data_IF_979749182637
#
_entry.id   IF_979749182637
#
_cell.length_a   1.000
_cell.length_b   1.000
_cell.length_c   1.000
_cell.angle_alpha   90.00
_cell.angle_beta   90.00
_cell.angle_gamma   90.00
#
_symmetry.space_group_name_H-M   'P 1'
#
loop_
_entity.id
_entity.type
_entity.pdbx_description
1 polymer ?
#
# COMPACT_ATOMS: atom_id res chain seq x y z
N UNK A 1 -7.47 -21.36 28.19
CA UNK A 1 -6.95 -19.80 27.38
C UNK A 1 -5.88 -20.53 26.37
N UNK A 2 -6.45 -20.07 25.00
CA UNK A 2 -6.38 -21.06 24.00
C UNK A 2 -4.48 -20.40 23.59
N UNK A 3 -4.58 -21.65 22.74
CA UNK A 3 -2.88 -22.00 22.15
C UNK A 3 -3.52 -21.68 20.54
N UNK A 4 -4.56 -21.87 19.94
CA UNK A 4 -4.84 -21.92 19.04
C UNK A 4 -5.06 -20.36 18.22
N UNK A 5 -5.26 -19.43 19.46
CA UNK A 5 -5.03 -17.87 18.04
C UNK A 5 -3.62 -17.74 17.75
N UNK A 6 -2.80 -18.24 18.30
CA UNK A 6 -1.42 -17.53 18.23
C UNK A 6 -0.73 -18.02 16.84
N UNK A 7 -1.04 -19.51 15.97
CA UNK A 7 -0.51 -20.20 15.07
C UNK A 7 -1.47 -19.23 14.48
N UNK A 8 -2.53 -19.13 14.18
CA UNK A 8 -3.40 -18.83 13.05
C UNK A 8 -3.01 -16.97 12.85
N UNK A 9 -2.82 -16.39 13.80
CA UNK A 9 -2.27 -15.38 13.52
C UNK A 9 -0.97 -14.59 12.79
N UNK A 10 -0.04 -15.64 13.35
CA UNK A 10 1.42 -16.30 12.91
C UNK A 10 1.41 -16.65 11.29
N UNK A 11 0.31 -17.34 11.00
CA UNK A 11 0.05 -18.17 9.58
C UNK A 11 -0.43 -16.69 8.39
N UNK A 12 -1.09 -16.01 9.00
CA UNK A 12 -1.69 -14.73 8.30
C UNK A 12 -0.94 -13.32 8.51
N UNK A 13 -0.40 -13.20 9.47
CA UNK A 13 1.24 -12.67 9.20
C UNK A 13 2.33 -12.98 8.21
N UNK A 14 2.61 -14.43 8.07
CA UNK A 14 3.42 -14.66 6.94
C UNK A 14 2.83 -14.61 5.21
N UNK A 15 1.43 -15.03 5.06
CA UNK A 15 0.63 -14.81 3.94
C UNK A 15 0.59 -13.01 3.86
N UNK A 16 0.46 -12.07 5.00
CA UNK A 16 0.30 -10.71 4.49
C UNK A 16 1.65 -10.56 3.78
N UNK A 17 2.89 -10.92 4.76
CA UNK A 17 4.33 -10.41 4.34
C UNK A 17 4.73 -11.08 2.69
N UNK A 18 3.95 -12.48 2.38
CA UNK A 18 4.77 -12.83 1.51
C UNK A 18 3.68 -12.57 0.43
N UNK A 19 2.46 -11.66 0.56
CA UNK A 19 1.73 -11.01 -0.75
C UNK A 19 2.83 -9.52 -0.88
N UNK A 20 3.12 -8.99 0.19
CA UNK A 20 3.59 -7.75 0.29
C UNK A 20 5.05 -7.91 -0.13
N UNK A 21 5.80 -8.73 -0.20
CA UNK A 21 7.47 -8.89 -0.97
C UNK A 21 6.83 -9.65 -2.19
N UNK A 22 6.16 -10.25 -2.97
CA UNK A 22 5.70 -10.59 -4.14
C UNK A 22 5.06 -9.50 -5.20
N UNK A 23 4.08 -8.43 -4.27
CA UNK A 23 3.37 -7.58 -5.31
C UNK A 23 3.51 -6.39 -4.63
N UNK A 24 4.49 -5.76 -3.78
CA UNK A 24 5.11 -5.01 -3.31
C UNK A 24 6.36 -3.86 -4.05
N UNK A 25 5.90 -2.80 -4.23
CA UNK A 25 6.49 -1.96 -5.07
C UNK A 25 7.47 -0.84 -3.90
N UNK A 26 8.83 -0.64 -4.52
CA UNK A 26 9.27 0.00 -3.45
C UNK A 26 9.14 1.79 -3.34
N UNK A 27 9.03 2.52 -2.85
CA UNK A 27 8.34 4.04 -2.98
C UNK A 27 8.85 4.52 -2.07
N UNK A 28 9.32 6.07 -2.88
CA UNK A 28 9.56 7.00 -1.62
C UNK A 28 8.42 7.86 -1.16
N UNK A 29 8.11 8.45 -0.23
CA UNK A 29 6.98 9.44 0.29
C UNK A 29 7.53 10.58 0.44
N UNK A 30 7.61 11.71 -0.39
CA UNK A 30 8.34 13.26 -0.40
C UNK A 30 9.92 13.25 -0.39
N UNK A 31 10.42 12.06 -0.91
CA UNK A 31 11.95 11.89 -1.40
C UNK A 31 12.64 11.07 0.46
N UNK A 32 11.83 10.87 1.14
CA UNK A 32 12.14 10.39 2.39
C UNK A 32 12.64 8.41 1.86
N UNK A 33 12.76 8.12 3.02
CA UNK A 33 13.38 6.52 3.06
C UNK A 33 12.19 5.43 1.83
N UNK A 34 13.20 4.58 1.46
CA UNK A 34 12.15 3.91 0.78
C UNK A 34 11.77 2.85 1.61
N UNK A 35 10.10 2.75 1.28
CA UNK A 35 8.83 1.63 2.27
C UNK A 35 8.51 1.00 0.60
N UNK A 36 7.89 -0.10 1.27
CA UNK A 36 6.91 -0.76 0.58
C UNK A 36 5.64 -0.55 0.63
N UNK A 37 4.90 -0.42 -0.67
CA UNK A 37 3.39 -0.20 -0.72
C UNK A 37 2.58 -1.10 -1.53
N UNK A 38 1.80 -1.64 -1.69
CA UNK A 38 1.03 -2.52 -2.64
C UNK A 38 0.23 -1.70 -3.33
N UNK A 39 0.24 -2.40 -4.63
CA UNK A 39 -1.13 -1.83 -5.18
C UNK A 39 -2.62 -2.35 -4.79
N UNK A 40 -3.34 -2.00 -4.82
CA UNK A 40 -4.72 -2.33 -4.48
C UNK A 40 -5.27 -2.71 -5.96
N UNK A 41 -5.51 -3.82 -6.50
CA UNK A 41 -5.76 -4.06 -7.61
C UNK A 41 -7.58 -4.16 -7.70
N UNK A 42 -8.09 -4.23 -6.76
CA UNK A 42 -9.24 -4.42 -6.33
C UNK A 42 -10.18 -3.08 -7.77
N UNK A 43 -9.49 -3.33 -8.55
CA UNK A 43 -10.14 -2.68 -10.01
C UNK A 43 -11.51 -3.55 -10.34
N UNK A 44 -12.95 -2.78 -9.70
CA UNK A 44 -14.11 -2.95 -10.40
C UNK A 44 -14.05 -2.56 -11.84
N UNK A 45 -14.65 -3.56 -12.88
CA UNK A 45 -14.01 -4.03 -13.99
C UNK A 45 -14.25 -2.20 -14.98
N UNK A 46 -15.43 -1.35 -14.27
CA UNK A 46 -15.84 -0.35 -14.83
C UNK A 46 -14.77 0.82 -14.49
N UNK A 47 -13.88 0.02 -13.34
CA UNK A 47 -12.60 1.92 -13.31
C UNK A 47 -11.46 1.25 -14.44
N UNK A 48 -11.33 -0.22 -13.97
CA UNK A 48 -10.42 -0.53 -15.11
C UNK A 48 -10.44 0.30 -17.20
N UNK A 49 -11.70 0.67 -17.38
CA UNK A 49 -11.93 1.04 -18.64
C UNK A 49 -11.95 2.99 -18.73
N UNK A 50 -11.63 3.34 -17.40
CA UNK A 50 -11.59 4.49 -17.56
C UNK A 50 -10.28 5.18 -17.18
N UNK A 51 -9.21 3.72 -17.04
CA UNK A 51 -8.03 3.64 -17.07
C UNK A 51 -6.87 4.56 -15.66
N UNK A 52 -7.36 4.77 -15.01
CA UNK A 52 -6.56 5.65 -14.11
C UNK A 52 -6.74 6.12 -12.49
N UNK A 53 -7.57 5.12 -12.11
CA UNK A 53 -7.33 5.25 -10.43
C UNK A 53 -6.14 4.38 -9.84
N UNK A 54 -5.15 4.48 -9.84
CA UNK A 54 -4.22 3.63 -9.13
C UNK A 54 -4.31 3.78 -7.28
N UNK A 55 -4.68 2.68 -7.03
CA UNK A 55 -4.81 2.80 -5.50
C UNK A 55 -3.20 2.41 -4.84
N UNK A 56 -2.61 3.01 -3.78
CA UNK A 56 -1.43 2.40 -2.70
C UNK A 56 -2.03 2.34 -1.74
N UNK A 57 -1.71 1.01 -1.27
CA UNK A 57 -1.79 0.66 0.54
C UNK A 57 -0.57 1.03 0.71
N UNK A 58 -0.53 1.63 1.71
CA UNK A 58 0.76 1.33 2.97
C UNK A 58 0.50 0.83 4.62
N UNK A 59 1.17 -0.17 4.81
CA UNK A 59 1.33 -0.44 6.61
C UNK A 59 1.45 0.58 7.07
N UNK A 60 0.53 0.85 8.09
CA UNK A 60 0.54 1.71 9.00
C UNK A 60 1.87 1.46 10.41
N UNK A 61 2.20 -0.16 10.59
CA UNK A 61 3.42 0.45 10.88
C UNK A 61 4.78 0.89 10.45
N UNK A 62 4.68 0.97 9.09
CA UNK A 62 5.96 1.76 8.63
C UNK A 62 6.21 3.37 9.05
N UNK A 63 5.47 3.50 9.85
CA UNK A 63 5.42 4.84 10.35
C UNK A 63 5.24 6.36 9.14
N UNK A 64 4.52 5.63 7.43
CA UNK A 64 4.35 6.94 7.03
C UNK A 64 2.84 7.00 6.55
N UNK A 65 2.29 8.23 6.44
CA UNK A 65 1.05 8.89 6.29
C UNK A 65 1.28 9.39 4.78
N UNK A 66 0.90 8.59 3.73
CA UNK A 66 0.48 9.43 2.68
C UNK A 66 -0.33 10.56 2.53
N UNK A 67 -0.68 11.69 2.24
CA UNK A 67 -1.39 12.73 1.89
C UNK A 67 -2.02 13.21 0.95
N UNK A 68 -3.02 13.42 0.17
CA UNK A 68 -3.13 14.31 -0.80
C UNK A 68 -2.28 15.71 -0.96
N UNK A 69 -1.62 15.50 -2.01
CA UNK A 69 -1.07 16.42 -2.33
C UNK A 69 0.98 15.94 -2.17
N UNK A 70 1.15 14.99 -1.54
CA UNK A 70 2.57 14.49 -1.24
C UNK A 70 2.55 13.60 -2.94
N UNK A 71 3.95 13.36 -2.86
CA UNK A 71 5.17 12.64 -3.58
C UNK A 71 5.57 11.30 -3.83
N UNK A 72 4.96 10.52 -4.57
CA UNK A 72 5.81 9.35 -4.32
C UNK A 72 6.20 8.93 -5.66
N UNK A 73 7.83 8.72 -5.20
CA UNK A 73 8.49 8.40 -6.50
C UNK A 73 8.52 6.92 -5.99
N UNK A 74 8.38 5.78 -7.27
CA UNK A 74 8.76 4.37 -7.46
C UNK A 74 10.47 4.51 -7.91
N UNK A 75 11.17 3.53 -6.99
CA UNK A 75 12.24 3.61 -6.84
C UNK A 75 12.83 2.49 -8.19
N UNK A 76 11.96 2.10 -8.46
CA UNK A 76 12.65 0.85 -9.91
C UNK A 76 12.45 1.73 -11.19
N UNK A 77 11.85 2.97 -10.97
CA UNK A 77 11.23 3.59 -12.66
C UNK A 77 11.99 4.82 -12.41
N UNK A 78 11.84 5.20 -11.28
CA UNK A 78 12.37 6.83 -10.94
C UNK A 78 11.00 7.78 -10.89
N UNK A 79 9.77 6.88 -11.42
CA UNK A 79 8.60 7.56 -11.99
C UNK A 79 8.10 8.24 -10.38
N UNK A 80 7.45 9.60 -10.36
CA UNK A 80 7.24 10.59 -9.58
C UNK A 80 5.65 10.27 -10.24
N UNK A 81 4.65 10.21 -9.17
CA UNK A 81 2.85 10.57 -8.63
C UNK A 81 2.71 11.24 -7.67
N UNK A 82 1.63 12.35 -8.22
CA UNK A 82 1.00 12.73 -6.64
C UNK A 82 -0.20 12.63 -6.18
N UNK A 83 -0.20 12.43 -4.52
CA UNK A 83 -1.41 11.93 -3.82
C UNK A 83 -2.55 12.91 -4.49
N UNK A 84 -3.65 12.48 -5.32
CA UNK A 84 -4.77 13.01 -5.58
C UNK A 84 -5.86 12.93 -4.82
N UNK A 85 -5.61 11.88 -3.71
CA UNK A 85 -6.63 11.55 -2.69
C UNK A 85 -6.25 10.40 -1.62
N UNK A 86 -7.15 10.82 -0.42
CA UNK A 86 -6.62 10.28 0.97
C UNK A 86 -6.26 10.78 1.77
N UNK A 87 -5.64 10.58 3.40
CA UNK A 87 -5.70 9.01 3.55
C UNK A 87 -7.14 8.75 3.57
N UNK A 88 -7.32 7.22 3.21
CA UNK A 88 -8.13 6.15 3.39
C UNK A 88 -7.87 5.41 4.35
N UNK A 89 -8.34 4.99 5.66
CA UNK A 89 -8.00 3.64 6.49
C UNK A 89 -8.82 2.41 6.29
N UNK A 90 -8.08 1.23 6.04
CA UNK A 90 -8.37 0.48 5.46
C UNK A 90 -7.62 -1.11 6.00
N UNK A 91 -8.51 -1.51 6.72
CA UNK A 91 -8.02 -2.92 7.71
C UNK A 91 -6.40 -3.16 8.68
N UNK A 92 -6.50 -1.65 8.76
CA UNK A 92 -5.00 -1.51 9.79
C UNK A 92 -3.87 -0.77 8.30
N UNK A 93 -4.40 -0.56 7.27
CA UNK A 93 -3.42 -0.20 6.41
C UNK A 93 -4.03 1.45 5.91
N UNK A 94 -2.91 2.01 5.30
CA UNK A 94 -3.64 3.46 4.76
C UNK A 94 -3.78 3.42 3.44
N UNK A 95 -4.45 3.73 2.76
CA UNK A 95 -4.73 3.97 1.36
C UNK A 95 -4.84 4.97 0.88
N UNK A 96 -4.14 5.31 0.04
CA UNK A 96 -4.20 6.85 -0.76
C UNK A 96 -4.46 6.44 -2.65
N UNK A 97 -5.19 7.27 -3.42
CA UNK A 97 -4.86 7.34 -5.05
C UNK A 97 -3.86 8.36 -5.21
N UNK A 98 -3.22 7.93 -6.24
CA UNK A 98 -2.50 8.27 -7.27
C UNK A 98 -3.22 9.47 -8.19
#
# INVERSE_FOLDING_TARGET
>A
MSTFDNEFDQAMAEADDTIWSAFGVMVKVNGGEAIQAVYDESLNEFDAMAGLVRKLSFKTSDGVRPRKGDKIEFVSTGRTLTVTSGPYPDGGNIQVIL
#
